data_IF_246510166100
#
_entry.id   IF_246510166100
#
_cell.length_a   1.000
_cell.length_b   1.000
_cell.length_c   1.000
_cell.angle_alpha   90.00
_cell.angle_beta   90.00
_cell.angle_gamma   90.00
#
_symmetry.space_group_name_H-M   'P 1'
#
loop_
_entity.id
_entity.type
_entity.pdbx_description
1 polymer ?
#
# COMPACT_ATOMS: atom_id res chain seq x y z
N UNK A 1 4.51 17.07 -8.16
CA UNK A 1 4.27 17.02 -7.01
C UNK A 1 2.92 16.39 -6.78
N UNK A 2 1.71 16.32 -7.69
CA UNK A 2 0.58 15.59 -7.96
C UNK A 2 0.69 14.25 -7.11
N UNK A 3 1.62 13.50 -7.96
CA UNK A 3 1.83 12.08 -7.88
C UNK A 3 2.18 11.22 -6.16
N UNK A 4 3.02 12.13 -5.79
CA UNK A 4 3.12 12.10 -4.68
C UNK A 4 2.28 11.44 -3.20
N UNK A 5 1.17 12.53 -3.36
CA UNK A 5 -0.43 13.36 -2.81
C UNK A 5 -0.93 11.86 -3.29
N UNK A 6 -0.92 11.60 -4.53
CA UNK A 6 -2.00 10.39 -4.45
C UNK A 6 -1.35 8.91 -4.09
N UNK A 7 -0.08 9.09 -4.36
CA UNK A 7 0.66 7.63 -3.69
C UNK A 7 0.30 8.17 -2.04
N UNK A 8 0.12 9.04 -1.48
CA UNK A 8 0.37 9.35 0.05
C UNK A 8 -1.26 9.01 0.36
N UNK A 9 -1.93 9.30 -0.35
CA UNK A 9 -3.76 8.72 0.12
C UNK A 9 -3.79 7.54 0.06
N UNK A 10 -3.36 6.98 -1.27
CA UNK A 10 -3.83 5.63 -1.21
C UNK A 10 -3.02 5.13 -0.20
N UNK A 11 -2.03 5.27 0.11
CA UNK A 11 -0.84 4.41 1.13
C UNK A 11 -1.65 4.25 2.25
N UNK A 12 -2.06 5.83 2.65
CA UNK A 12 -2.78 5.94 4.11
C UNK A 12 -4.17 5.24 4.44
N UNK A 13 -5.00 4.97 2.95
CA UNK A 13 -6.09 4.30 3.13
C UNK A 13 -5.85 2.86 3.56
N UNK A 14 -4.66 2.26 2.47
CA UNK A 14 -4.68 0.83 2.63
C UNK A 14 -3.91 -0.01 4.44
N UNK A 15 -2.85 1.29 4.29
CA UNK A 15 -2.45 1.34 5.72
C UNK A 15 -3.39 1.20 6.73
N UNK A 16 -4.63 2.36 6.74
CA UNK A 16 -5.64 2.63 7.71
C UNK A 16 -6.62 1.28 7.97
N UNK A 17 -6.54 0.62 6.41
CA UNK A 17 -7.27 -0.64 6.27
C UNK A 17 -7.05 -1.70 7.15
N UNK A 18 -5.98 -1.62 7.00
CA UNK A 18 -4.89 -3.03 7.18
C UNK A 18 -4.51 -2.71 8.74
N UNK A 19 -5.00 -1.92 9.55
CA UNK A 19 -5.06 -1.85 10.88
C UNK A 19 -6.36 -2.56 11.73
N UNK A 20 -7.22 -1.86 10.61
CA UNK A 20 -8.89 -2.35 11.12
C UNK A 20 -9.14 -3.42 10.76
N UNK A 21 -9.32 -4.11 10.20
CA UNK A 21 -9.56 -5.23 9.52
C UNK A 21 -9.26 -6.56 10.28
N UNK A 22 -9.34 -7.14 10.97
CA UNK A 22 -9.22 -8.42 11.85
C UNK A 22 -8.66 -9.63 11.29
N UNK A 23 -8.13 -9.76 9.75
CA UNK A 23 -7.99 -10.72 8.92
C UNK A 23 -6.50 -10.65 8.39
N UNK A 24 -5.76 -11.37 7.99
CA UNK A 24 -4.28 -11.24 7.68
C UNK A 24 -4.55 -11.16 6.04
N UNK A 25 -3.90 -9.87 6.08
CA UNK A 25 -3.99 -9.38 4.68
C UNK A 25 -2.35 -9.52 3.70
N UNK A 26 -2.12 -10.10 2.72
CA UNK A 26 -1.39 -10.35 2.14
C UNK A 26 -1.18 -9.31 1.05
N UNK A 27 0.78 -8.91 1.07
CA UNK A 27 1.76 -9.61 1.85
C UNK A 27 2.14 -8.96 2.80
N UNK A 28 1.57 -8.12 3.62
CA UNK A 28 2.01 -7.71 5.20
C UNK A 28 2.07 -8.67 5.60
N UNK A 29 1.29 -9.70 6.31
CA UNK A 29 1.45 -11.24 7.18
C UNK A 29 2.26 -11.81 6.80
N UNK A 30 2.99 -12.31 4.83
CA UNK A 30 3.51 -12.97 4.91
C UNK A 30 5.07 -12.40 4.89
N UNK A 31 5.01 -11.13 4.52
CA UNK A 31 6.78 -10.34 5.39
C UNK A 31 6.96 -10.59 6.65
N UNK A 32 5.53 -10.60 7.59
CA UNK A 32 5.64 -10.47 9.14
C UNK A 32 6.30 -11.58 9.56
N UNK A 33 5.25 -13.02 8.74
CA UNK A 33 5.51 -14.42 9.31
C UNK A 33 7.08 -14.86 8.98
N UNK A 34 7.80 -14.22 7.86
CA UNK A 34 9.32 -14.97 7.74
C UNK A 34 10.15 -14.02 8.50
N UNK A 35 9.86 -12.60 9.47
CA UNK A 35 10.73 -12.18 10.45
C UNK A 35 10.51 -12.49 11.91
N UNK A 36 9.92 -13.71 11.84
CA UNK A 36 9.98 -14.57 13.16
C UNK A 36 9.08 -13.86 14.55
N UNK A 37 9.13 -14.31 15.47
CA UNK A 37 8.08 -14.14 17.05
C UNK A 37 8.92 -13.09 17.47
N UNK A 38 10.16 -12.32 17.21
CA UNK A 38 10.75 -11.36 18.31
C UNK A 38 9.75 -10.29 17.63
N UNK A 39 9.31 -10.12 16.00
CA UNK A 39 8.69 -9.02 16.16
C UNK A 39 7.16 -9.12 15.68
N UNK A 40 6.95 -10.04 16.71
CA UNK A 40 5.78 -10.36 17.07
C UNK A 40 4.72 -8.65 17.53
N UNK A 41 5.40 -8.24 17.89
CA UNK A 41 4.33 -7.36 19.03
C UNK A 41 4.72 -5.83 17.70
N UNK A 42 5.52 -5.93 16.96
CA UNK A 42 5.11 -4.81 15.91
C UNK A 42 4.57 -5.51 14.03
N UNK A 43 4.05 -6.63 14.28
CA UNK A 43 3.80 -7.29 13.33
C UNK A 43 2.25 -6.85 12.54
N UNK A 44 1.39 -6.06 13.70
CA UNK A 44 0.23 -5.55 12.61
C UNK A 44 0.47 -4.21 12.30
N UNK A 45 1.79 -3.49 12.93
CA UNK A 45 2.03 -2.03 12.26
C UNK A 45 2.80 -2.49 10.77
N UNK A 46 4.11 -3.62 11.14
CA UNK A 46 4.55 -3.87 9.67
C UNK A 46 3.95 -4.13 8.90
N UNK A 47 2.73 -5.02 9.36
CA UNK A 47 1.90 -5.55 8.20
C UNK A 47 1.22 -4.52 7.28
N UNK A 48 0.55 -3.61 8.07
CA UNK A 48 -0.41 -2.13 7.57
C UNK A 48 0.65 -1.39 6.73
N UNK A 49 2.16 -1.29 7.46
CA UNK A 49 2.99 -0.58 6.75
C UNK A 49 3.25 -1.49 5.16
N UNK A 50 3.50 -2.21 5.24
CA UNK A 50 4.18 -3.05 4.05
C UNK A 50 2.99 -3.20 3.03
N UNK A 51 1.43 -3.08 3.42
CA UNK A 51 0.62 -3.41 2.77
C UNK A 51 0.45 -1.72 2.58
N UNK A 52 0.03 -0.49 2.87
CA UNK A 52 0.19 0.47 2.81
C UNK A 52 0.53 0.80 1.56
N UNK A 53 1.82 -0.03 1.60
CA UNK A 53 3.04 0.30 0.11
C UNK A 53 2.95 -0.08 -0.58
N UNK A 54 2.45 -1.32 -0.37
CA UNK A 54 2.56 -2.54 -1.84
C UNK A 54 1.45 -1.58 -2.51
N UNK A 55 0.33 -1.53 -1.66
CA UNK A 55 -0.97 -1.56 -2.76
C UNK A 55 -1.52 -0.05 -3.14
N UNK A 56 -0.19 0.65 -2.19
CA UNK A 56 -0.11 2.53 -2.28
C UNK A 56 0.94 2.40 -3.98
N UNK A 57 1.25 1.99 -4.46
CA UNK A 57 2.70 2.15 -5.22
C UNK A 57 1.70 1.37 -6.65
N UNK A 58 1.45 0.09 -5.91
CA UNK A 58 0.42 -0.70 -7.54
C UNK A 58 -0.53 0.46 -8.12
N UNK A 59 -1.68 1.08 -6.97
CA UNK A 59 -2.69 2.14 -7.41
C UNK A 59 -2.11 3.25 -8.37
N UNK A 60 -1.09 3.85 -7.53
CA UNK A 60 -0.14 5.08 -7.81
C UNK A 60 0.70 4.42 -9.47
N UNK A 61 0.94 3.98 -9.74
CA UNK A 61 1.58 3.25 -11.13
C UNK A 61 0.38 3.48 -12.09
N UNK A 62 -0.93 2.09 -11.88
CA UNK A 62 -1.91 2.34 -12.33
C UNK A 62 -2.71 3.62 -12.90
N UNK A 63 -3.28 4.37 -11.78
CA UNK A 63 -3.48 6.07 -12.09
C UNK A 63 -2.08 6.62 -12.58
N UNK A 64 -1.32 6.46 -12.48
CA UNK A 64 0.03 7.07 -13.48
C UNK A 64 0.04 6.76 -14.73
N UNK A 65 -0.43 5.58 -14.93
CA UNK A 65 -0.52 5.09 -16.33
C UNK A 65 -1.68 5.58 -17.24
N UNK A 66 -2.69 5.42 -16.46
CA UNK A 66 -4.37 6.47 -17.13
C UNK A 66 -3.86 7.41 -17.63
N UNK A 67 -3.52 8.30 -16.66
CA UNK A 67 -2.93 9.72 -16.50
C UNK A 67 -2.08 10.10 -17.68
N UNK A 68 -1.50 9.59 -17.86
CA UNK A 68 -0.37 9.23 -18.93
C UNK A 68 -1.31 9.37 -20.36
N UNK A 69 -1.77 8.22 -20.53
CA UNK A 69 -2.89 7.61 -21.91
C UNK A 69 -3.90 8.69 -22.08
N UNK A 70 -4.93 9.60 -21.31
CA UNK A 70 -5.76 9.98 -21.37
C UNK A 70 -5.57 11.41 -21.42
N UNK A 71 -3.96 11.96 -21.34
CA UNK A 71 -3.26 13.15 -21.55
C UNK A 71 -2.84 12.78 -23.29
N UNK A 72 -2.28 11.74 -23.88
CA UNK A 72 -1.60 11.38 -24.82
C UNK A 72 -3.02 11.31 -25.94
N UNK A 73 -4.42 11.04 -25.52
CA UNK A 73 -5.49 10.79 -26.45
C UNK A 73 -6.43 11.99 -26.84
N UNK A 74 -5.58 13.15 -25.87
CA UNK A 74 -6.31 14.55 -26.12
C UNK A 74 -5.45 15.23 -26.43
N UNK A 75 -4.10 15.33 -27.00
CA UNK A 75 -3.39 16.24 -27.95
C UNK A 75 -2.90 15.56 -29.36
#
# INVERSE_FOLDING_TARGET
MKGAVILLTFFLLFASASLLIPSPMFPGNFFCALIGETISQYANYLSALFNGIFYGVILWLVFSMISKKLVEENS
#
